data_IF_373384406801
#
_entry.id   IF_373384406801
#
_cell.length_a   1.000
_cell.length_b   1.000
_cell.length_c   1.000
_cell.angle_alpha   90.00
_cell.angle_beta   90.00
_cell.angle_gamma   90.00
#
_symmetry.space_group_name_H-M   'P 1'
#
loop_
_entity.id
_entity.type
_entity.pdbx_description
1 polymer ?
#
# COMPACT_ATOMS: atom_id res chain seq x y z
N UNK A 1 -3.91 36.00 41.22
CA UNK A 1 -4.21 35.96 39.88
C UNK A 1 -4.34 34.32 39.17
N UNK A 2 -6.24 34.22 39.18
CA UNK A 2 -6.18 32.69 38.95
C UNK A 2 -6.09 32.53 37.63
N UNK A 3 -5.44 31.78 36.86
CA UNK A 3 -4.81 31.55 35.48
C UNK A 3 -5.68 30.60 34.83
N UNK A 4 -5.98 31.13 34.00
CA UNK A 4 -6.95 30.75 32.73
C UNK A 4 -6.94 29.35 32.17
N UNK A 5 -7.76 28.32 31.96
CA UNK A 5 -7.20 26.99 31.48
C UNK A 5 -7.07 27.20 30.09
N UNK A 6 -5.99 26.75 29.60
CA UNK A 6 -5.42 26.26 28.26
C UNK A 6 -6.42 25.64 27.53
N UNK A 7 -7.12 26.34 26.68
CA UNK A 7 -7.77 26.02 25.66
C UNK A 7 -6.63 25.21 24.25
N UNK A 8 -6.23 23.91 24.51
CA UNK A 8 -5.50 23.53 23.63
C UNK A 8 -6.98 23.56 22.11
N UNK A 9 -5.87 23.86 21.07
CA UNK A 9 -6.45 24.06 19.77
C UNK A 9 -6.58 22.34 19.64
N UNK A 10 -7.86 22.01 18.54
CA UNK A 10 -8.04 20.31 18.33
C UNK A 10 -6.61 19.96 17.31
N UNK A 11 -6.35 18.65 17.80
CA UNK A 11 -5.07 18.66 16.77
C UNK A 11 -5.93 17.87 15.25
N UNK A 12 -5.32 18.54 13.85
CA UNK A 12 -5.96 17.37 13.05
C UNK A 12 -4.96 16.47 12.54
N UNK A 13 -5.61 15.81 12.28
CA UNK A 13 -5.24 14.15 11.69
C UNK A 13 -4.59 14.67 10.67
N UNK A 14 -3.74 13.97 10.29
CA UNK A 14 -2.37 14.41 9.13
C UNK A 14 -3.10 13.65 7.99
N UNK A 15 -4.13 13.17 7.30
CA UNK A 15 -4.89 12.73 6.80
C UNK A 15 -6.03 12.77 6.59
N UNK A 16 -7.38 13.16 6.24
CA UNK A 16 -8.51 12.63 5.77
C UNK A 16 -9.04 11.19 5.51
N UNK A 17 -10.47 10.46 5.82
CA UNK A 17 -10.94 9.42 5.25
C UNK A 17 -11.19 9.45 3.54
N UNK A 18 -11.17 11.01 3.05
CA UNK A 18 -11.36 10.58 2.10
C UNK A 18 -10.01 10.62 1.28
N UNK A 19 -8.91 11.19 1.66
CA UNK A 19 -7.57 10.75 0.79
C UNK A 19 -7.01 9.75 1.28
N UNK A 20 -7.15 9.03 2.04
CA UNK A 20 -6.51 7.64 2.33
C UNK A 20 -7.77 6.69 1.38
N UNK A 21 -8.86 6.70 1.06
CA UNK A 21 -9.50 6.41 0.15
C UNK A 21 -9.23 6.52 -1.34
N UNK A 22 -8.73 7.72 -1.70
CA UNK A 22 -8.45 8.10 -2.74
C UNK A 22 -7.00 7.26 -3.14
N UNK A 23 -5.99 7.28 -1.77
CA UNK A 23 -4.34 6.21 -1.58
C UNK A 23 -4.92 5.45 -2.05
N UNK A 24 -5.86 4.36 -1.40
CA UNK A 24 -5.92 3.14 -1.96
C UNK A 24 -6.29 2.46 -2.84
N UNK A 25 -7.04 3.55 -3.60
CA UNK A 25 -7.80 3.22 -5.01
C UNK A 25 -6.83 3.64 -5.67
N UNK A 26 -5.93 4.21 -5.75
CA UNK A 26 -4.85 4.17 -6.93
C UNK A 26 -3.53 3.56 -6.53
N UNK A 27 -3.40 2.80 -5.32
CA UNK A 27 -3.12 1.32 -5.42
C UNK A 27 -3.29 0.80 -6.21
N UNK A 28 -4.64 0.34 -6.12
CA UNK A 28 -5.63 -0.89 -6.66
C UNK A 28 -5.39 -0.37 -8.05
N UNK A 29 -5.77 0.53 -8.61
CA UNK A 29 -6.40 0.68 -9.73
C UNK A 29 -5.14 1.16 -10.67
N UNK A 30 -3.90 1.58 -10.36
CA UNK A 30 -3.04 1.82 -11.04
C UNK A 30 -1.38 1.07 -10.69
N UNK A 31 -1.03 0.95 -9.52
CA UNK A 31 0.03 1.06 -9.22
C UNK A 31 0.72 -0.75 -9.20
N UNK A 32 -0.68 -1.41 -8.49
CA UNK A 32 -0.78 -2.96 -8.84
C UNK A 32 -0.84 -3.21 -10.09
N UNK A 33 -1.56 -3.00 -11.03
CA UNK A 33 -1.50 -3.60 -12.09
C UNK A 33 -0.34 -2.86 -13.15
N UNK A 34 0.08 -1.99 -12.35
CA UNK A 34 1.73 -1.60 -13.71
C UNK A 34 2.84 -2.43 -12.77
N UNK A 35 2.86 -2.30 -11.57
CA UNK A 35 3.79 -3.36 -11.22
C UNK A 35 4.34 -4.40 -11.19
N UNK A 36 2.80 -5.10 -11.74
CA UNK A 36 2.68 -6.81 -11.97
C UNK A 36 2.74 -6.44 -13.13
N UNK A 37 2.20 -5.48 -14.17
CA UNK A 37 2.69 -5.78 -15.48
C UNK A 37 4.50 -5.53 -15.98
N UNK A 38 4.82 -4.81 -15.07
CA UNK A 38 6.43 -4.89 -15.28
C UNK A 38 6.93 -5.56 -15.22
N UNK A 39 6.88 -6.60 -13.77
CA UNK A 39 7.05 -7.24 -13.47
C UNK A 39 7.26 -8.90 -14.40
N UNK A 40 6.23 -9.24 -14.63
CA UNK A 40 5.78 -10.29 -16.03
C UNK A 40 7.27 -10.01 -17.37
N UNK A 41 6.96 -8.61 -17.57
CA UNK A 41 7.54 -8.42 -18.92
C UNK A 41 9.38 -8.66 -18.90
N UNK A 42 9.78 -8.05 -16.87
CA UNK A 42 10.93 -8.63 -16.77
C UNK A 42 11.45 -9.85 -17.00
N UNK A 43 10.34 -10.65 -16.11
CA UNK A 43 10.24 -12.07 -16.22
C UNK A 43 10.22 -12.90 -17.67
N UNK A 44 9.37 -12.46 -18.84
CA UNK A 44 9.39 -13.21 -19.49
C UNK A 44 11.09 -12.60 -20.45
N UNK A 45 11.40 -11.42 -20.62
CA UNK A 45 12.33 -11.29 -21.36
C UNK A 45 13.89 -12.09 -20.71
N UNK A 46 14.15 -11.96 -19.10
CA UNK A 46 14.97 -12.50 -18.45
C UNK A 46 15.01 -14.04 -18.95
N UNK A 47 13.82 -14.45 -18.68
CA UNK A 47 13.69 -16.43 -18.99
C UNK A 47 14.53 -16.27 -20.32
N UNK A 48 13.54 -15.26 -21.22
CA UNK A 48 14.45 -15.74 -23.09
C UNK A 48 16.02 -15.52 -23.15
N UNK A 49 16.52 -14.41 -22.07
CA UNK A 49 17.82 -14.32 -21.84
C UNK A 49 18.40 -15.57 -21.44
N UNK A 50 18.23 -16.03 -20.80
CA UNK A 50 18.80 -17.63 -19.61
C UNK A 50 18.44 -18.47 -20.72
N UNK A 51 17.50 -18.43 -21.34
CA UNK A 51 16.95 -19.79 -22.31
C UNK A 51 18.58 -19.39 -23.48
N UNK A 52 18.16 -18.60 -24.06
CA UNK A 52 19.33 -18.36 -25.40
C UNK A 52 21.04 -18.74 -24.82
N UNK A 53 20.95 -18.41 -23.68
CA UNK A 53 22.46 -18.37 -23.26
C UNK A 53 23.03 -19.71 -22.57
N UNK A 54 21.92 -20.44 -22.35
CA UNK A 54 21.76 -21.64 -21.73
C UNK A 54 22.56 -22.53 -23.33
N UNK A 55 22.88 -24.14 -22.36
CA UNK A 55 23.75 -24.46 -23.77
C UNK A 55 22.48 -25.43 -24.50
N UNK A 56 23.32 -25.49 -26.08
CA UNK A 56 22.03 -25.96 -26.66
C UNK A 56 22.86 -27.23 -27.22
N UNK A 57 24.21 -27.19 -27.15
CA UNK A 57 24.78 -28.77 -27.92
C UNK A 57 26.11 -28.86 -27.07
N UNK A 58 26.53 -28.61 -25.81
CA UNK A 58 27.52 -28.70 -24.84
C UNK A 58 27.45 -28.21 -23.43
N UNK A 59 28.39 -27.39 -23.11
CA UNK A 59 28.49 -26.57 -21.94
C UNK A 59 27.73 -25.58 -21.96
N UNK A 60 26.85 -24.48 -21.39
CA UNK A 60 26.12 -23.55 -21.28
C UNK A 60 26.80 -22.46 -21.15
N UNK A 61 26.79 -21.26 -21.62
CA UNK A 61 27.71 -20.01 -21.23
C UNK A 61 27.28 -19.76 -19.39
N UNK A 62 28.25 -20.04 -18.89
CA UNK A 62 28.41 -19.07 -17.04
C UNK A 62 27.54 -18.37 -16.95
N UNK A 63 27.32 -17.06 -17.89
CA UNK A 63 26.02 -15.72 -18.08
C UNK A 63 24.85 -16.72 -17.89
N UNK A 64 24.44 -17.73 -18.33
CA UNK A 64 22.91 -18.63 -18.08
C UNK A 64 22.49 -18.72 -16.77
N UNK A 65 23.44 -19.29 -15.95
CA UNK A 65 23.55 -19.60 -14.33
C UNK A 65 23.07 -18.61 -14.00
N UNK A 66 24.21 -17.43 -13.98
CA UNK A 66 24.30 -16.25 -12.81
C UNK A 66 22.89 -15.28 -13.28
N UNK A 67 22.25 -15.37 -14.76
CA UNK A 67 21.36 -14.63 -15.32
C UNK A 67 20.28 -15.17 -14.32
N UNK A 68 20.29 -16.48 -14.20
CA UNK A 68 19.01 -17.34 -13.99
C UNK A 68 19.04 -16.98 -12.23
N UNK A 69 19.70 -16.72 -11.49
CA UNK A 69 19.97 -16.92 -10.09
C UNK A 69 19.60 -14.65 -9.97
N UNK A 70 19.93 -14.38 -10.73
CA UNK A 70 19.42 -12.47 -10.96
C UNK A 70 18.25 -12.85 -10.96
N UNK A 71 17.53 -13.52 -11.84
CA UNK A 71 15.88 -13.76 -12.59
C UNK A 71 14.92 -13.85 -10.97
N UNK A 72 15.73 -14.80 -10.47
CA UNK A 72 15.01 -15.62 -9.10
C UNK A 72 14.59 -14.79 -8.30
N UNK A 73 15.94 -13.42 -7.76
CA UNK A 73 15.89 -12.59 -6.83
C UNK A 73 15.55 -11.51 -7.56
N UNK A 74 15.37 -10.85 -8.59
CA UNK A 74 14.30 -10.28 -9.38
C UNK A 74 12.74 -10.56 -8.97
N UNK A 75 12.33 -11.83 -9.23
CA UNK A 75 11.18 -12.46 -9.02
C UNK A 75 10.73 -12.15 -7.56
N UNK A 76 11.35 -12.48 -6.83
CA UNK A 76 10.92 -12.17 -4.99
C UNK A 76 11.09 -11.14 -4.26
N UNK A 77 11.66 -9.99 -5.49
CA UNK A 77 11.74 -8.50 -5.22
C UNK A 77 10.47 -7.90 -5.51
N UNK A 78 9.73 -8.08 -6.85
CA UNK A 78 8.59 -8.02 -7.55
C UNK A 78 7.40 -8.63 -6.43
N UNK A 79 7.62 -9.89 -5.97
CA UNK A 79 6.46 -10.59 -5.46
C UNK A 79 6.42 -9.95 -4.17
N UNK A 80 7.09 -9.73 -3.53
CA UNK A 80 7.65 -8.85 -2.00
C UNK A 80 6.89 -7.56 -1.82
N UNK A 81 7.41 -6.79 -3.15
CA UNK A 81 6.57 -5.45 -3.49
C UNK A 81 5.38 -5.52 -3.34
N UNK A 82 4.22 -6.28 -4.44
CA UNK A 82 2.98 -6.99 -4.44
C UNK A 82 2.64 -6.99 -3.52
N UNK A 83 3.13 -8.20 -2.64
CA UNK A 83 2.59 -8.41 -0.64
C UNK A 83 2.48 -7.13 -0.28
N UNK A 84 3.51 -6.01 -0.11
CA UNK A 84 3.83 -5.06 0.78
C UNK A 84 2.34 -3.27 0.12
N UNK A 85 2.18 -3.37 -1.15
CA UNK A 85 1.13 -2.85 -1.86
C UNK A 85 -0.02 -3.54 -1.41
N UNK A 86 -0.28 -4.50 -1.48
CA UNK A 86 -1.63 -4.93 -1.02
C UNK A 86 -1.71 -4.93 0.77
N UNK A 87 -0.61 -5.07 1.32
CA UNK A 87 -1.14 -4.78 2.81
C UNK A 87 -0.82 -3.37 3.35
N UNK A 88 -0.36 -2.19 2.57
CA UNK A 88 -0.63 -0.78 2.61
C UNK A 88 -2.04 -0.44 2.12
N UNK A 89 -2.44 -1.06 1.31
CA UNK A 89 -3.95 -0.75 0.52
C UNK A 89 -5.03 -0.86 1.51
N UNK A 90 -4.91 -2.17 2.17
CA UNK A 90 -5.36 -2.96 3.12
C UNK A 90 -5.53 -2.11 4.73
N UNK A 91 -4.15 -1.52 4.88
CA UNK A 91 -4.41 -0.57 6.31
C UNK A 91 -4.94 0.85 5.87
N UNK A 92 -4.17 1.46 4.90
CA UNK A 92 -5.35 2.60 4.23
C UNK A 92 -7.36 2.36 4.27
N UNK A 93 -7.70 1.70 4.16
CA UNK A 93 -9.10 1.27 4.06
C UNK A 93 -8.86 1.01 5.58
N UNK A 94 -8.91 0.38 6.14
CA UNK A 94 -8.92 0.00 8.31
C UNK A 94 -9.07 0.80 8.17
N UNK A 95 -7.77 1.65 7.92
CA UNK A 95 -7.49 3.17 8.71
C UNK A 95 -8.93 4.00 8.67
N UNK A 96 -9.36 4.25 7.24
CA UNK A 96 -10.44 5.14 7.13
C UNK A 96 -11.80 4.68 7.50
N UNK A 97 -12.03 3.23 7.68
CA UNK A 97 -13.37 3.17 8.61
C UNK A 97 -12.83 2.96 10.33
N UNK A 98 -11.68 2.74 10.65
CA UNK A 98 -11.46 3.34 12.27
C UNK A 98 -11.94 4.77 12.59
N UNK A 99 -11.38 5.69 11.79
CA UNK A 99 -11.71 7.31 12.30
C UNK A 99 -13.19 7.41 11.97
N UNK A 100 -13.64 7.28 10.77
CA UNK A 100 -15.15 6.92 10.64
C UNK A 100 -15.86 6.84 11.33
N UNK A 101 -15.96 5.61 12.15
CA UNK A 101 -16.55 4.87 12.86
C UNK A 101 -16.82 5.91 14.59
N UNK A 102 -15.35 6.07 14.59
CA UNK A 102 -14.80 7.17 16.05
C UNK A 102 -15.30 8.53 15.61
N UNK A 103 -15.69 9.15 14.48
CA UNK A 103 -16.29 10.39 14.50
C UNK A 103 -17.90 10.15 14.70
N UNK A 104 -18.56 9.07 14.16
CA UNK A 104 -20.02 8.90 14.35
C UNK A 104 -20.07 8.73 15.71
N UNK A 105 -19.07 7.61 16.89
CA UNK A 105 -19.25 7.49 18.28
C UNK A 105 -19.41 8.93 18.81
N UNK A 106 -18.20 9.79 18.88
CA UNK A 106 -18.21 10.98 18.86
C UNK A 106 -19.26 11.81 18.89
N UNK A 107 -19.94 12.22 17.84
CA UNK A 107 -20.98 12.66 17.42
C UNK A 107 -22.16 12.52 18.10
N UNK A 108 -22.61 11.21 18.03
CA UNK A 108 -23.98 10.76 18.74
C UNK A 108 -23.55 11.03 20.53
N UNK A 109 -22.55 10.80 21.24
CA UNK A 109 -22.24 11.05 22.57
C UNK A 109 -22.05 12.57 22.93
N UNK A 110 -22.02 13.74 21.66
CA UNK A 110 -22.00 14.80 22.06
C UNK A 110 -23.45 15.53 22.11
N UNK A 111 -24.06 14.83 20.81
CA UNK A 111 -25.56 14.90 20.67
C UNK A 111 -26.19 14.54 22.08
N UNK A 112 -26.66 13.20 22.18
CA UNK A 112 -26.87 12.77 23.32
C UNK A 112 -26.85 13.66 24.50
N UNK A 113 -25.86 14.26 24.97
CA UNK A 113 -25.30 15.53 26.09
C UNK A 113 -25.54 16.65 25.59
N UNK A 114 -26.34 16.88 24.39
CA UNK A 114 -26.52 18.55 24.50
C UNK A 114 -28.36 18.31 24.87
N UNK A 115 -28.42 19.87 25.77
CA UNK A 115 -29.39 19.94 26.41
C UNK A 115 -30.34 20.67 24.91
N UNK A 116 -29.73 21.00 23.31
CA UNK A 116 -30.18 21.74 22.79
C UNK A 116 -31.07 20.79 21.84
N UNK A 117 -31.19 19.07 22.10
CA UNK A 117 -32.29 18.27 21.31
C UNK A 117 -33.36 17.93 22.24
N UNK A 118 -33.86 18.96 23.38
CA UNK A 118 -34.57 18.36 23.95
C UNK A 118 -35.70 19.40 24.00
N UNK A 119 -36.01 20.77 22.44
CA UNK A 119 -36.73 21.91 22.17
C UNK A 119 -37.19 21.21 21.20
#
# INVERSE_FOLDING_TARGET
>A
MPSEPGVSAPRKLASSPGEKRAAARSIEDHIEPGTRAAGRWADDEHGSAVREFAAKDGDGWVTSAALKKAHGAWADQVRNLMDRLGAEKDALRSGNAVLTSTDLAVGSAVRERSSLDTF
#
